data_IF_428857054339
#
_entry.id   IF_428857054339
#
_cell.length_a   1.000
_cell.length_b   1.000
_cell.length_c   1.000
_cell.angle_alpha   90.00
_cell.angle_beta   90.00
_cell.angle_gamma   90.00
#
_symmetry.space_group_name_H-M   'P 1'
#
loop_
_entity.id
_entity.type
_entity.pdbx_description
1 polymer ?
#
# COMPACT_ATOMS: atom_id res chain seq x y z
N UNK A 1 34.58 29.16 1.75
CA UNK A 1 34.72 28.78 0.45
C UNK A 1 33.26 29.05 0.19
N UNK A 2 32.95 29.30 -1.62
CA UNK A 2 31.74 29.71 -1.62
C UNK A 2 31.00 28.49 -2.37
N UNK A 3 29.56 28.52 -1.61
CA UNK A 3 28.41 27.53 -1.55
C UNK A 3 27.96 27.53 -3.20
N UNK A 4 28.69 27.59 -4.15
CA UNK A 4 28.23 28.06 -5.64
C UNK A 4 28.98 26.69 -6.61
N UNK A 5 28.99 25.75 -6.64
CA UNK A 5 29.31 24.88 -7.69
C UNK A 5 29.00 23.72 -7.29
N UNK A 6 27.46 23.22 -7.08
CA UNK A 6 26.88 21.63 -7.44
C UNK A 6 26.25 21.87 -8.46
N UNK A 7 26.95 21.47 -9.91
CA UNK A 7 26.18 20.81 -11.20
C UNK A 7 25.26 19.84 -10.80
N UNK A 8 23.89 20.17 -11.61
CA UNK A 8 22.70 19.61 -11.29
C UNK A 8 22.80 18.67 -11.98
N UNK A 9 22.61 16.79 -11.49
CA UNK A 9 22.70 15.46 -12.03
C UNK A 9 22.05 16.01 -13.76
N UNK A 10 22.81 15.63 -15.36
CA UNK A 10 22.26 15.34 -15.95
C UNK A 10 20.66 15.02 -16.22
N UNK A 11 19.67 15.93 -16.59
CA UNK A 11 18.60 15.64 -16.93
C UNK A 11 18.67 14.72 -18.00
N UNK A 12 17.84 13.20 -18.25
CA UNK A 12 17.38 12.41 -19.21
C UNK A 12 16.73 13.34 -20.02
N UNK A 13 17.19 13.31 -21.52
CA UNK A 13 16.20 13.86 -22.34
C UNK A 13 15.15 13.26 -22.58
N UNK A 14 13.69 14.01 -22.11
CA UNK A 14 12.59 13.51 -21.76
C UNK A 14 12.05 14.14 -23.27
N UNK A 15 12.32 13.31 -24.26
CA UNK A 15 11.56 13.35 -25.64
C UNK A 15 10.17 14.15 -25.69
N UNK A 16 10.15 15.17 -26.06
CA UNK A 16 9.33 16.47 -26.36
C UNK A 16 7.49 16.25 -26.31
N UNK A 17 7.19 15.23 -25.14
CA UNK A 17 5.97 15.13 -24.19
C UNK A 17 5.06 16.03 -24.29
N UNK A 18 4.06 16.81 -24.84
CA UNK A 18 3.08 17.36 -24.96
C UNK A 18 2.98 18.01 -23.21
N UNK A 19 3.69 19.34 -23.45
CA UNK A 19 3.63 19.91 -21.58
C UNK A 19 2.71 19.24 -20.62
N UNK A 20 1.92 18.83 -19.93
CA UNK A 20 0.83 19.04 -19.20
C UNK A 20 0.84 20.02 -18.45
N UNK A 21 -0.49 21.30 -18.15
CA UNK A 21 -0.53 22.00 -17.61
C UNK A 21 -1.61 22.04 -16.22
N UNK A 22 -2.42 21.17 -16.88
CA UNK A 22 -3.84 20.63 -15.86
C UNK A 22 -4.02 19.08 -15.94
N UNK A 23 -3.52 18.86 -14.47
CA UNK A 23 -4.31 17.53 -14.16
C UNK A 23 -4.80 16.92 -13.22
N UNK A 24 -5.38 16.00 -13.00
CA UNK A 24 -6.25 15.79 -11.83
C UNK A 24 -5.62 14.76 -11.94
N UNK A 25 -5.29 14.60 -10.21
CA UNK A 25 -4.99 13.15 -9.65
C UNK A 25 -6.48 12.52 -8.57
N UNK A 26 -6.22 11.39 -8.47
CA UNK A 26 -6.96 10.66 -7.81
C UNK A 26 -6.04 9.61 -7.04
N UNK A 27 -5.92 9.54 -5.30
CA UNK A 27 -4.90 9.32 -4.85
C UNK A 27 -5.74 8.45 -3.52
N UNK A 28 -5.15 7.07 -4.15
CA UNK A 28 -6.27 5.88 -3.31
C UNK A 28 -4.92 5.58 -2.27
N UNK A 29 -4.47 5.92 -0.74
CA UNK A 29 -4.00 5.52 0.43
C UNK A 29 -3.71 3.99 0.11
N UNK A 30 -3.11 3.60 1.26
CA UNK A 30 -2.69 2.34 2.02
C UNK A 30 -3.56 2.49 2.60
N UNK A 31 -3.20 0.82 3.57
CA UNK A 31 -4.50 0.87 4.36
C UNK A 31 -4.10 1.78 5.83
N UNK A 32 -4.64 2.78 5.78
CA UNK A 32 -4.58 3.17 7.06
C UNK A 32 -5.82 4.62 7.64
N UNK A 33 -5.95 4.11 8.65
CA UNK A 33 -6.94 5.32 9.28
C UNK A 33 -6.74 6.02 9.88
N UNK A 34 -5.84 6.97 9.18
CA UNK A 34 -5.82 8.73 9.51
C UNK A 34 -6.25 9.94 8.61
N UNK A 35 -6.65 9.12 7.42
CA UNK A 35 -7.55 10.08 6.64
C UNK A 35 -6.96 11.27 6.05
N UNK A 36 -7.83 12.23 5.31
CA UNK A 36 -7.60 13.16 4.86
C UNK A 36 -6.22 14.47 5.08
N UNK A 37 -6.99 14.90 6.36
CA UNK A 37 -6.10 15.82 7.39
C UNK A 37 -4.80 15.43 7.43
N UNK A 38 -4.31 14.49 7.55
CA UNK A 38 -3.07 13.45 7.98
C UNK A 38 -1.90 13.46 6.61
N UNK A 39 -3.01 13.15 5.33
CA UNK A 39 -2.45 13.15 4.08
C UNK A 39 -1.80 14.16 3.71
N UNK A 40 -2.72 15.65 3.76
CA UNK A 40 -2.55 17.10 3.36
C UNK A 40 -1.13 17.56 3.76
N UNK A 41 -1.29 17.45 5.23
CA UNK A 41 0.28 17.95 5.72
C UNK A 41 1.27 17.23 5.93
N UNK A 42 1.06 15.92 5.38
CA UNK A 42 2.65 14.80 4.99
C UNK A 42 2.63 15.61 3.57
N UNK A 43 1.67 15.61 2.34
CA UNK A 43 2.40 16.47 1.26
C UNK A 43 2.80 16.93 1.47
N UNK A 44 2.31 18.26 1.99
CA UNK A 44 3.05 19.98 2.86
C UNK A 44 3.99 19.60 3.01
N UNK A 45 4.59 19.13 4.14
CA UNK A 45 5.83 18.84 4.91
C UNK A 45 6.62 18.34 4.10
N UNK A 46 6.58 16.89 3.04
CA UNK A 46 7.43 16.06 2.21
C UNK A 46 7.27 17.36 1.16
N UNK A 47 6.76 17.87 0.54
CA UNK A 47 6.73 18.96 -0.51
C UNK A 47 7.92 19.74 -0.25
N UNK A 48 8.16 20.66 0.59
CA UNK A 48 9.03 21.20 1.19
C UNK A 48 10.08 20.60 1.53
N UNK A 49 10.34 19.59 1.75
CA UNK A 49 11.67 18.65 2.04
C UNK A 49 12.00 18.35 0.70
N UNK A 50 11.40 17.88 -0.03
CA UNK A 50 11.65 17.36 -1.44
C UNK A 50 12.53 18.74 -2.04
N UNK A 51 11.83 20.08 -2.32
CA UNK A 51 12.11 20.79 -3.47
C UNK A 51 13.40 21.00 -3.69
N UNK A 52 14.40 21.24 -2.70
CA UNK A 52 15.78 21.20 -2.96
C UNK A 52 16.38 20.28 -3.44
N UNK A 53 15.80 18.72 -3.46
CA UNK A 53 16.88 17.71 -4.07
C UNK A 53 16.23 17.37 -5.04
N UNK A 54 15.03 17.89 -5.91
CA UNK A 54 14.79 17.88 -7.25
C UNK A 54 14.18 19.12 -7.88
N UNK A 55 14.31 20.44 -7.50
CA UNK A 55 13.98 21.97 -8.24
C UNK A 55 13.03 21.73 -8.16
N UNK A 56 11.76 20.58 -7.95
CA UNK A 56 10.58 20.89 -8.55
C UNK A 56 9.61 21.94 -7.28
N UNK A 57 9.31 23.16 -7.78
CA UNK A 57 8.98 24.28 -6.45
C UNK A 57 7.14 23.90 -6.48
N UNK A 58 7.15 23.45 -5.24
CA UNK A 58 5.66 22.99 -4.81
C UNK A 58 4.53 24.02 -4.37
N UNK A 59 3.74 24.53 -4.93
CA UNK A 59 2.77 25.44 -3.83
C UNK A 59 1.75 24.38 -3.80
N UNK A 60 1.18 24.06 -2.09
CA UNK A 60 0.01 23.39 -1.88
C UNK A 60 -0.74 24.17 -1.21
N UNK A 61 -2.29 23.86 -1.80
CA UNK A 61 -3.01 24.62 -1.45
C UNK A 61 -4.14 24.53 0.04
N UNK A 62 -5.12 24.99 0.05
CA UNK A 62 -5.31 24.66 1.43
C UNK A 62 -6.73 23.24 1.22
N UNK A 63 -6.89 22.38 2.28
CA UNK A 63 -7.86 21.14 1.69
C UNK A 63 -9.14 21.41 2.34
N UNK A 64 -9.80 21.43 1.01
CA UNK A 64 -10.96 21.12 0.81
C UNK A 64 -11.62 20.10 0.43
N UNK A 65 -13.20 19.79 1.49
CA UNK A 65 -13.92 18.82 0.68
C UNK A 65 -14.21 18.61 -0.39
N UNK A 66 -14.56 17.63 -1.21
CA UNK A 66 -15.08 17.23 -2.70
C UNK A 66 -15.90 15.75 -2.61
N UNK A 67 -16.88 16.61 -2.33
CA UNK A 67 -18.46 15.65 -2.17
C UNK A 67 -18.19 15.29 -1.12
N UNK A 68 -18.74 13.97 -0.58
CA UNK A 68 -18.54 13.01 0.19
C UNK A 68 -17.46 12.17 0.20
N UNK A 69 -17.00 11.91 -0.96
CA UNK A 69 -16.22 10.52 -1.45
C UNK A 69 -14.71 11.18 -1.13
N UNK A 70 -14.39 12.38 -1.39
CA UNK A 70 -13.10 12.88 -1.52
C UNK A 70 -12.50 14.10 -0.57
N UNK A 71 -11.28 14.60 -0.21
CA UNK A 71 -11.32 15.51 -0.10
C UNK A 71 -9.93 15.75 -1.48
N UNK A 72 -10.06 17.43 -1.61
CA UNK A 72 -9.02 17.76 -2.47
C UNK A 72 -8.09 19.36 -1.89
N UNK A 73 -6.78 19.43 -2.91
CA UNK A 73 -6.37 20.26 -2.65
C UNK A 73 -5.60 20.40 -4.10
N UNK A 74 -5.32 22.38 -4.38
CA UNK A 74 -4.64 22.04 -5.66
C UNK A 74 -3.03 22.29 -5.23
N UNK A 75 -2.24 21.75 -5.79
CA UNK A 75 -0.85 21.57 -6.37
C UNK A 75 -0.26 22.76 -7.66
N UNK A 76 0.53 23.50 -7.08
CA UNK A 76 0.99 24.75 -8.42
C UNK A 76 2.35 24.03 -8.36
N UNK A 77 3.16 23.59 -9.44
CA UNK A 77 4.59 23.13 -9.81
C UNK A 77 5.12 24.86 -10.44
N UNK A 78 6.20 25.09 -10.10
CA UNK A 78 7.25 25.75 -10.91
C UNK A 78 6.50 27.25 -11.66
N UNK A 79 5.80 27.90 -10.50
CA UNK A 79 4.98 29.43 -10.38
C UNK A 79 4.08 28.96 -11.61
N UNK A 80 3.71 27.76 -11.26
CA UNK A 80 2.15 27.72 -12.90
C UNK A 80 2.28 26.96 -13.82
N UNK A 81 4.14 26.25 -13.78
CA UNK A 81 3.81 25.47 -15.31
C UNK A 81 2.89 24.19 -15.52
N UNK A 82 2.69 23.75 -14.20
CA UNK A 82 1.58 22.28 -14.50
C UNK A 82 0.54 22.93 -13.09
N UNK A 83 -0.82 22.87 -13.01
CA UNK A 83 -1.95 22.97 -11.87
C UNK A 83 -2.48 21.57 -11.76
N UNK A 84 -2.37 21.26 -10.75
CA UNK A 84 -2.74 19.66 -10.23
C UNK A 84 -3.57 19.40 -9.32
N UNK A 85 -5.33 20.05 -9.57
CA UNK A 85 -6.10 19.06 -8.58
C UNK A 85 -5.94 17.90 -7.98
N UNK A 86 -5.89 17.59 -6.51
CA UNK A 86 -4.89 16.47 -6.21
C UNK A 86 -6.34 16.35 -5.20
N UNK A 87 -6.75 14.71 -5.60
CA UNK A 87 -8.18 14.19 -4.88
C UNK A 87 -8.09 13.18 -3.76
N UNK A 88 -7.58 13.17 -2.48
CA UNK A 88 -7.63 11.80 -1.61
C UNK A 88 -8.60 11.30 -1.22
N UNK A 89 -9.14 10.01 -2.04
CA UNK A 89 -10.23 9.16 -2.14
C UNK A 89 -10.07 8.72 -0.60
N UNK A 90 -11.22 8.76 0.11
CA UNK A 90 -11.72 8.74 1.15
C UNK A 90 -12.13 6.75 1.08
N UNK A 91 -11.44 6.39 2.08
CA UNK A 91 -12.14 4.95 2.41
C UNK A 91 -11.60 4.93 3.88
N UNK A 92 -10.97 5.63 4.51
CA UNK A 92 -10.32 5.64 5.85
C UNK A 92 -11.89 5.26 7.09
N UNK A 93 -12.85 5.65 6.63
CA UNK A 93 -13.57 5.34 7.36
C UNK A 93 -13.99 3.62 6.93
N UNK A 94 -14.35 3.34 6.14
CA UNK A 94 -14.33 1.74 5.87
C UNK A 94 -13.24 0.55 6.47
N UNK A 95 -11.73 1.41 6.47
CA UNK A 95 -10.53 1.16 7.40
C UNK A 95 -10.87 1.12 8.77
N UNK A 96 -11.51 1.88 9.05
CA UNK A 96 -11.66 2.13 10.87
C UNK A 96 -12.79 1.17 11.45
N UNK A 97 -13.70 0.97 10.35
CA UNK A 97 -14.85 0.12 10.32
C UNK A 97 -14.83 -1.08 10.99
N UNK A 98 -13.75 -1.61 9.90
CA UNK A 98 -13.04 -3.46 10.39
C UNK A 98 -11.40 -3.27 10.88
N UNK A 99 -11.45 -1.74 11.39
CA UNK A 99 -9.96 -2.17 12.28
C UNK A 99 -10.11 -2.74 13.40
N UNK A 100 -9.08 -3.78 13.77
CA UNK A 100 -8.85 -4.59 14.77
C UNK A 100 -8.78 -3.51 15.86
N UNK A 101 -9.40 -3.37 16.86
CA UNK A 101 -9.26 -2.34 18.55
C UNK A 101 -8.20 -2.98 19.37
N UNK A 102 -8.19 -4.63 19.61
CA UNK A 102 -7.40 -5.07 20.68
C UNK A 102 -6.84 -6.67 19.81
N UNK A 103 -6.11 -7.14 20.49
CA UNK A 103 -5.27 -7.96 20.33
C UNK A 103 -5.80 -9.26 19.92
N UNK A 104 -7.33 -9.91 20.72
CA UNK A 104 -8.42 -10.79 20.36
C UNK A 104 -8.59 -10.24 18.82
N UNK A 105 -9.33 -9.58 18.74
CA UNK A 105 -10.02 -9.25 17.30
C UNK A 105 -8.66 -9.34 16.32
N UNK A 106 -7.41 -8.68 16.54
CA UNK A 106 -6.39 -9.05 15.68
C UNK A 106 -6.18 -10.83 15.48
N UNK A 107 -5.99 -11.18 16.12
CA UNK A 107 -6.01 -12.71 16.49
C UNK A 107 -6.56 -13.58 14.97
N UNK A 108 -8.40 -12.57 15.98
CA UNK A 108 -9.26 -13.34 14.85
C UNK A 108 -9.17 -13.06 13.55
N UNK A 109 -8.65 -11.79 13.19
CA UNK A 109 -8.68 -11.04 11.39
C UNK A 109 -7.93 -12.13 11.18
N UNK A 110 -6.63 -12.15 11.68
CA UNK A 110 -5.56 -12.48 11.19
C UNK A 110 -5.63 -14.03 10.59
N UNK A 111 -5.79 -14.55 11.85
CA UNK A 111 -5.58 -16.46 11.53
C UNK A 111 -6.62 -17.41 10.25
N UNK A 112 -7.75 -16.78 9.88
CA UNK A 112 -8.10 -17.05 8.55
C UNK A 112 -7.58 -16.89 7.67
N UNK A 113 -6.70 -15.51 7.59
CA UNK A 113 -6.25 -14.88 5.69
C UNK A 113 -4.13 -15.94 6.39
N UNK A 114 -3.79 -15.88 7.47
CA UNK A 114 -2.67 -16.67 7.35
C UNK A 114 -2.67 -18.38 7.39
N UNK A 115 -4.03 -19.09 8.17
CA UNK A 115 -4.33 -20.17 7.63
C UNK A 115 -4.56 -19.98 5.39
N UNK A 116 -5.35 -19.76 5.14
CA UNK A 116 -5.19 -19.45 3.99
C UNK A 116 -3.75 -19.34 3.20
N UNK A 117 -3.47 -18.31 3.31
CA UNK A 117 -1.59 -17.83 3.30
C UNK A 117 -0.89 -19.13 3.21
N UNK A 118 -0.45 -20.16 4.49
CA UNK A 118 -0.19 -21.41 4.34
C UNK A 118 -0.38 -23.02 3.95
N UNK A 119 -2.19 -22.72 3.68
CA UNK A 119 -3.14 -23.93 2.46
C UNK A 119 -2.17 -23.67 1.31
N UNK A 120 -2.17 -22.46 0.65
CA UNK A 120 -2.11 -22.15 -0.96
C UNK A 120 -0.64 -21.62 -1.06
N UNK A 121 0.55 -22.08 0.00
CA UNK A 121 1.61 -22.20 -0.13
C UNK A 121 2.25 -20.57 -0.80
N UNK A 122 1.18 -19.31 -0.08
CA UNK A 122 1.84 -18.03 -0.54
C UNK A 122 2.87 -17.70 -0.43
N UNK A 123 3.47 -17.67 1.01
CA UNK A 123 4.64 -17.26 1.58
C UNK A 123 5.62 -18.02 0.07
N UNK A 124 5.93 -19.40 0.14
CA UNK A 124 6.61 -20.41 -0.57
C UNK A 124 6.70 -19.50 -2.24
N UNK A 125 5.79 -19.24 -2.37
CA UNK A 125 5.17 -18.56 -3.62
C UNK A 125 6.08 -16.80 -4.01
N UNK A 126 5.79 -16.40 -3.11
CA UNK A 126 5.96 -15.09 -2.55
C UNK A 126 7.70 -14.53 -2.47
N UNK A 127 8.12 -15.81 -1.62
CA UNK A 127 9.53 -16.00 -1.27
C UNK A 127 10.62 -16.12 -3.12
N UNK A 128 9.59 -16.95 -3.69
CA UNK A 128 10.55 -17.11 -5.08
C UNK A 128 10.53 -15.53 -5.77
N UNK A 129 9.21 -14.80 -6.03
CA UNK A 129 8.79 -13.86 -6.54
C UNK A 129 10.22 -12.58 -6.05
N UNK A 130 9.71 -12.58 -4.52
CA UNK A 130 10.46 -10.90 -3.34
C UNK A 130 10.76 -11.47 -2.37
N UNK A 131 11.75 -12.25 -1.91
CA UNK A 131 12.15 -13.21 -0.63
C UNK A 131 11.65 -11.67 0.40
N UNK A 132 12.18 -10.23 0.45
CA UNK A 132 11.83 -9.48 1.22
C UNK A 132 10.29 -9.46 1.22
N UNK A 133 9.36 -9.32 1.10
CA UNK A 133 8.00 -9.28 0.79
C UNK A 133 7.66 -10.68 1.51
N UNK A 134 7.89 -11.67 1.41
CA UNK A 134 7.62 -12.67 2.28
C UNK A 134 8.10 -12.87 3.73
N UNK A 135 9.20 -12.05 3.81
CA UNK A 135 9.49 -12.08 5.25
C UNK A 135 8.64 -10.85 6.16
N UNK A 136 8.66 -9.70 5.13
CA UNK A 136 8.13 -8.56 5.70
C UNK A 136 6.24 -9.41 6.37
N UNK A 137 5.48 -10.44 5.14
CA UNK A 137 4.62 -10.76 5.33
C UNK A 137 4.67 -11.76 6.72
N UNK A 138 5.69 -12.58 6.86
CA UNK A 138 5.85 -13.73 7.65
C UNK A 138 6.14 -13.41 9.27
N UNK A 139 6.83 -12.51 9.53
CA UNK A 139 7.55 -12.58 10.42
C UNK A 139 6.50 -11.84 11.69
N UNK A 140 5.56 -10.73 11.17
CA UNK A 140 4.62 -10.24 12.20
C UNK A 140 3.74 -11.50 12.94
N UNK A 141 3.51 -12.48 12.11
CA UNK A 141 2.67 -13.61 12.66
C UNK A 141 3.65 -14.53 13.16
N UNK A 142 5.21 -14.86 12.83
CA UNK A 142 5.58 -15.30 13.62
C UNK A 142 6.04 -15.06 15.00
N UNK A 143 6.51 -13.33 14.95
CA UNK A 143 6.39 -12.94 16.41
C UNK A 143 5.27 -13.14 17.45
N UNK A 144 4.09 -12.51 16.59
CA UNK A 144 3.06 -12.77 17.46
C UNK A 144 2.69 -13.91 18.11
N UNK A 145 2.12 -15.11 17.07
CA UNK A 145 1.55 -15.94 17.30
C UNK A 145 2.80 -16.96 18.16
N UNK A 146 3.63 -16.99 17.46
CA UNK A 146 5.09 -17.52 18.58
C UNK A 146 5.11 -17.46 19.44
N UNK A 147 5.31 -16.28 19.89
CA UNK A 147 5.06 -15.43 21.23
C UNK A 147 3.87 -15.76 21.92
N UNK A 148 2.93 -15.89 21.84
CA UNK A 148 2.06 -16.16 22.07
C UNK A 148 2.41 -18.08 22.78
N UNK A 149 2.16 -18.57 21.75
CA UNK A 149 2.87 -20.32 22.10
C UNK A 149 3.99 -20.10 22.87
N UNK A 150 4.88 -19.62 22.69
CA UNK A 150 5.82 -20.23 23.39
C UNK A 150 5.52 -19.44 25.40
N UNK A 151 4.53 -18.54 25.67
CA UNK A 151 4.43 -17.75 26.74
C UNK A 151 3.10 -18.77 27.04
N UNK A 152 2.19 -19.26 26.67
CA UNK A 152 1.81 -20.26 26.95
C UNK A 152 2.34 -22.08 27.32
N UNK A 153 3.03 -22.47 26.38
CA UNK A 153 3.94 -23.61 26.62
C UNK A 153 4.81 -23.19 27.77
N UNK A 154 5.44 -22.18 27.91
CA UNK A 154 6.47 -22.08 29.07
C UNK A 154 5.59 -22.01 30.60
N UNK A 155 4.31 -20.90 30.53
CA UNK A 155 3.84 -20.97 31.67
C UNK A 155 2.57 -22.37 32.19
N UNK A 156 1.73 -23.06 31.06
CA UNK A 156 1.78 -24.86 31.62
C UNK A 156 2.95 -25.44 32.03
N UNK A 157 4.56 -25.43 31.57
CA UNK A 157 5.22 -25.77 32.25
C UNK A 157 5.56 -25.56 33.73
N UNK A 158 5.68 -24.09 33.76
CA UNK A 158 5.77 -23.53 34.99
C UNK A 158 4.92 -23.84 36.20
N UNK A 159 3.57 -24.11 35.80
CA UNK A 159 2.21 -24.64 36.51
C UNK A 159 1.98 -26.33 36.87
N UNK A 160 2.99 -26.72 35.72
CA UNK A 160 3.14 -28.48 35.91
C UNK A 160 4.42 -28.74 37.47
N UNK A 161 5.41 -27.70 37.36
CA UNK A 161 6.38 -28.07 38.57
C UNK A 161 6.02 -28.53 39.72
N UNK A 162 4.96 -27.33 40.67
CA UNK A 162 4.72 -27.65 41.62
C UNK A 162 4.00 -29.51 41.78
N UNK A 163 3.53 -29.84 41.00
CA UNK A 163 2.75 -31.22 40.52
C UNK A 163 3.99 -32.35 40.55
N UNK A 164 5.22 -31.91 39.94
CA UNK A 164 6.35 -32.92 39.65
C UNK A 164 7.37 -32.60 40.75
N UNK A 165 6.94 -32.00 41.82
CA UNK A 165 7.80 -31.81 42.99
C UNK A 165 6.91 -32.29 43.90
N UNK A 166 5.47 -32.52 44.30
CA UNK A 166 4.67 -33.32 45.09
C UNK A 166 4.07 -31.74 45.99
N UNK A 167 4.38 -30.80 45.05
CA UNK A 167 3.87 -29.56 45.77
C UNK A 167 1.95 -29.04 45.55
N UNK A 168 1.59 -28.79 46.26
CA UNK A 168 -0.16 -28.37 45.87
C UNK A 168 -0.41 -27.48 44.36
N UNK A 169 -0.75 -28.20 43.55
CA UNK A 169 -1.31 -27.50 42.10
C UNK A 169 -0.83 -25.63 42.22
N UNK A 170 -1.79 -25.21 42.61
CA UNK A 170 -2.32 -23.91 42.84
C UNK A 170 -0.86 -23.18 43.05
N UNK A 171 -0.16 -23.08 43.88
CA UNK A 171 1.24 -22.62 43.62
C UNK A 171 2.24 -22.22 42.58
N UNK A 172 2.08 -22.51 41.46
CA UNK A 172 2.16 -22.95 40.12
C UNK A 172 1.03 -21.50 39.38
N UNK A 173 0.22 -21.53 39.82
CA UNK A 173 -0.72 -20.52 38.80
C UNK A 173 -0.33 -18.91 39.35
N UNK A 174 0.20 -18.58 40.21
CA UNK A 174 0.60 -17.46 40.15
C UNK A 174 2.11 -17.05 39.12
N UNK A 175 3.42 -17.78 39.32
CA UNK A 175 4.30 -17.62 38.54
C UNK A 175 3.79 -17.62 36.58
N UNK A 176 2.58 -18.78 36.76
CA UNK A 176 2.46 -18.64 35.26
C UNK A 176 1.40 -17.88 34.66
N UNK A 177 0.75 -17.17 35.71
CA UNK A 177 0.28 -15.82 35.12
C UNK A 177 0.88 -15.06 34.97
N UNK A 178 2.33 -15.05 35.39
CA UNK A 178 3.20 -13.72 35.72
C UNK A 178 3.53 -14.09 34.30
N UNK A 179 4.16 -15.15 34.07
CA UNK A 179 4.87 -15.32 32.56
C UNK A 179 4.29 -15.28 31.54
N UNK A 180 2.83 -15.65 31.57
CA UNK A 180 1.92 -15.34 30.52
C UNK A 180 1.55 -13.72 30.61
N UNK A 181 1.38 -12.88 31.47
CA UNK A 181 1.67 -11.02 32.02
C UNK A 181 2.79 -10.59 31.05
N UNK A 182 3.81 -11.67 31.42
CA UNK A 182 5.47 -10.69 31.02
C UNK A 182 5.45 -11.08 29.31
N UNK A 183 5.11 -11.95 28.73
CA UNK A 183 4.82 -12.07 27.39
C UNK A 183 4.10 -11.42 26.93
N UNK A 184 2.94 -11.36 27.37
CA UNK A 184 2.15 -9.99 26.39
C UNK A 184 2.73 -8.35 26.47
N UNK A 185 3.14 -8.68 27.81
CA UNK A 185 4.12 -7.09 28.04
C UNK A 185 5.45 -6.84 26.87
N UNK A 186 6.53 -7.99 26.68
CA UNK A 186 7.05 -8.52 25.35
C UNK A 186 6.44 -8.21 24.41
N UNK A 187 5.32 -8.98 23.88
CA UNK A 187 4.84 -8.81 22.73
C UNK A 187 4.64 -7.21 22.34
N UNK A 188 3.54 -6.72 23.57
CA UNK A 188 3.42 -5.04 22.75
C UNK A 188 4.74 -3.96 22.59
N UNK A 189 5.86 -4.49 23.56
CA UNK A 189 7.21 -3.62 23.41
C UNK A 189 8.10 -4.08 21.99
N UNK A 190 8.05 -5.37 21.57
CA UNK A 190 8.17 -5.54 20.40
C UNK A 190 7.34 -5.05 19.11
N UNK A 191 6.05 -5.11 19.01
CA UNK A 191 5.28 -4.21 18.51
C UNK A 191 5.52 -2.62 18.53
N UNK A 192 6.03 -1.99 19.71
CA UNK A 192 6.25 -0.53 19.39
C UNK A 192 7.62 -0.49 18.50
N UNK A 193 8.75 -1.53 18.62
CA UNK A 193 9.58 -1.46 17.61
C UNK A 193 9.83 -1.98 16.59
N UNK A 194 8.67 -2.75 16.05
CA UNK A 194 8.98 -3.42 14.35
C UNK A 194 7.57 -3.07 13.82
N UNK A 195 6.56 -2.01 14.65
CA UNK A 195 5.25 -2.22 14.26
C UNK A 195 4.36 -3.56 13.43
N UNK A 196 4.67 -4.38 14.31
CA UNK A 196 4.15 -6.11 13.81
C UNK A 196 2.41 -6.02 13.75
N UNK A 197 1.71 -5.10 14.76
CA UNK A 197 0.51 -5.00 14.47
C UNK A 197 0.21 -4.22 13.44
N UNK A 198 0.39 -3.14 12.87
CA UNK A 198 0.19 -2.50 11.94
C UNK A 198 0.17 -3.40 10.84
N UNK A 199 1.18 -4.25 10.70
CA UNK A 199 1.44 -4.72 9.60
C UNK A 199 0.50 -6.31 9.21
N UNK A 200 0.01 -7.06 10.40
CA UNK A 200 -1.07 -8.00 11.10
C UNK A 200 -2.48 -7.79 10.81
N UNK A 201 -2.80 -6.06 11.05
CA UNK A 201 -3.96 -5.75 10.80
C UNK A 201 -3.70 -4.98 9.09
N UNK A 202 -3.06 -4.98 8.42
CA UNK A 202 -3.17 -4.81 7.00
C UNK A 202 -2.77 -6.19 6.33
N UNK A 203 -2.54 -7.26 6.41
CA UNK A 203 -2.02 -8.42 5.81
C UNK A 203 -4.02 -9.33 6.04
N UNK A 204 -3.88 -9.31 7.59
CA UNK A 204 -5.70 -9.64 7.74
C UNK A 204 -6.23 -9.38 7.17
N UNK A 205 -6.68 -8.16 6.49
CA UNK A 205 -7.83 -7.71 6.20
C UNK A 205 -7.27 -7.73 4.05
N UNK A 206 -6.20 -8.50 4.13
CA UNK A 206 -6.29 -8.97 1.78
C UNK A 206 -6.81 -9.42 1.51
N UNK A 207 -7.08 -10.98 2.28
CA UNK A 207 -7.69 -11.83 2.04
C UNK A 207 -9.50 -11.63 1.87
N UNK A 208 -10.19 -11.40 3.12
CA UNK A 208 -11.37 -10.80 2.96
C UNK A 208 -11.72 -9.88 1.96
N UNK A 209 -10.41 -8.80 1.46
CA UNK A 209 -11.10 -8.02 0.06
C UNK A 209 -10.84 -8.45 -1.38
N UNK A 210 -10.11 -8.85 -1.06
CA UNK A 210 -9.81 -9.94 -2.15
C UNK A 210 -10.72 -10.76 -2.53
N UNK A 211 -11.06 -11.58 -1.37
CA UNK A 211 -12.46 -12.61 -1.98
C UNK A 211 -13.83 -11.80 -2.19
N UNK A 212 -13.91 -10.71 -1.90
CA UNK A 212 -15.14 -9.38 -2.08
C UNK A 212 -16.19 -9.78 -0.51
N UNK A 213 -15.71 -9.83 0.75
CA UNK A 213 -16.20 -10.18 1.60
C UNK A 213 -16.60 -8.67 2.15
N UNK A 214 -16.27 -7.65 2.03
CA UNK A 214 -16.46 -6.26 2.21
C UNK A 214 -17.66 -5.57 1.30
N UNK A 215 -18.78 -5.62 1.07
CA UNK A 215 -19.61 -5.42 -0.08
C UNK A 215 -19.87 -3.85 0.13
N UNK A 216 -19.23 -3.12 0.82
CA UNK A 216 -19.18 -1.39 1.14
C UNK A 216 -18.34 -1.00 0.00
N UNK A 217 -16.84 -1.62 0.49
CA UNK A 217 -15.54 -1.48 -0.10
C UNK A 217 -16.08 -1.80 -1.99
N UNK A 218 -16.71 -2.56 -2.44
CA UNK A 218 -16.96 -2.61 -3.61
C UNK A 218 -18.09 -1.52 -4.52
N UNK A 219 -18.94 -1.33 -3.21
CA UNK A 219 -19.49 -0.22 -3.38
C UNK A 219 -18.90 1.30 -3.39
N UNK A 220 -17.94 1.38 -2.42
CA UNK A 220 -17.27 2.75 -2.77
C UNK A 220 -16.22 2.96 -3.88
N UNK A 221 -16.00 1.38 -4.44
CA UNK A 221 -14.95 1.34 -5.61
C UNK A 221 -15.73 2.47 -7.03
N UNK A 222 -17.40 1.59 -7.01
CA UNK A 222 -17.90 2.08 -8.21
C UNK A 222 -18.11 3.58 -7.90
N UNK A 223 -18.73 4.09 -6.68
CA UNK A 223 -18.93 5.57 -6.61
C UNK A 223 -17.67 6.38 -6.39
N UNK A 224 -16.42 5.75 -6.78
CA UNK A 224 -15.56 6.53 -7.15
C UNK A 224 -14.96 6.54 -8.28
N UNK A 225 -15.45 5.26 -8.90
CA UNK A 225 -15.36 5.52 -10.62
C UNK A 225 -16.53 6.35 -11.12
N UNK A 226 -18.02 6.29 -10.93
CA UNK A 226 -18.30 7.18 -10.79
C UNK A 226 -18.12 8.84 -11.06
N UNK A 227 -17.39 9.01 -9.72
CA UNK A 227 -17.28 10.71 -9.48
C UNK A 227 -15.80 11.39 -10.69
N UNK A 228 -15.07 10.30 -10.55
CA UNK A 228 -14.00 10.46 -11.56
C UNK A 228 -13.96 10.52 -12.64
N UNK A 229 -15.26 9.53 -13.07
CA UNK A 229 -15.44 9.85 -14.65
C UNK A 229 -16.22 10.94 -14.98
N UNK A 230 -17.24 11.96 -13.89
CA UNK A 230 -17.85 12.92 -14.22
C UNK A 230 -16.84 14.06 -13.94
N UNK A 231 -16.22 14.00 -12.95
CA UNK A 231 -14.98 14.97 -13.20
C UNK A 231 -14.41 15.36 -13.89
N UNK A 232 -13.86 14.28 -14.81
CA UNK A 232 -12.78 14.17 -15.91
C UNK A 232 -13.40 14.83 -16.86
N UNK A 233 -15.04 14.46 -17.39
CA UNK A 233 -16.07 14.89 -18.39
C UNK A 233 -15.70 16.54 -17.92
N UNK A 234 -16.21 17.02 -16.69
CA UNK A 234 -16.27 18.43 -16.24
C UNK A 234 -15.17 19.10 -16.31
N UNK A 235 -14.01 18.46 -16.61
CA UNK A 235 -12.45 19.62 -16.37
C UNK A 235 -12.09 19.60 -18.00
N UNK A 236 -11.21 20.50 -18.41
CA UNK A 236 -10.25 20.81 -19.37
C UNK A 236 -8.64 20.23 -19.22
N UNK A 237 -8.94 19.36 -18.13
CA UNK A 237 -7.58 18.56 -17.61
C UNK A 237 -6.59 17.64 -18.70
N UNK A 238 -5.57 17.87 -18.88
CA UNK A 238 -4.27 17.28 -20.08
C UNK A 238 -4.53 16.02 -20.25
N UNK A 239 -4.77 15.79 -18.67
CA UNK A 239 -3.81 14.10 -17.64
C UNK A 239 -4.93 13.62 -17.16
N UNK A 240 -5.46 12.93 -16.39
CA UNK A 240 -6.26 11.98 -15.56
C UNK A 240 -4.94 11.07 -14.80
N UNK A 241 -5.02 11.39 -13.35
CA UNK A 241 -3.89 9.89 -12.98
C UNK A 241 -4.59 9.21 -11.59
N UNK A 242 -4.61 8.05 -11.70
CA UNK A 242 -5.11 6.80 -10.62
C UNK A 242 -3.73 6.90 -9.82
N UNK A 243 -3.66 7.16 -8.91
CA UNK A 243 -1.97 6.70 -7.70
C UNK A 243 -2.80 6.04 -6.55
N UNK A 244 -2.20 5.03 -6.80
CA UNK A 244 -2.48 3.27 -5.97
C UNK A 244 -1.15 3.39 -5.06
N UNK A 245 -1.00 4.25 -3.86
CA UNK A 245 0.06 3.31 -2.77
C UNK A 245 0.07 1.96 -1.71
N UNK A 246 1.10 1.57 -1.59
CA UNK A 246 0.74 0.01 -0.77
C UNK A 246 -0.21 -0.64 -0.97
N UNK A 247 -1.08 -1.17 -0.57
CA UNK A 247 -2.63 -1.39 -0.29
C UNK A 247 -2.98 -0.77 -1.28
N UNK A 248 -2.98 0.45 -1.84
CA UNK A 248 -3.79 1.25 -2.72
C UNK A 248 -4.09 0.86 -3.87
N UNK A 249 -2.86 -0.24 -4.04
CA UNK A 249 -2.14 -0.38 -5.42
C UNK A 249 -3.53 -1.53 -5.89
N UNK A 250 -3.63 -2.75 -4.69
CA UNK A 250 -4.66 -3.55 -5.19
C UNK A 250 -5.81 -3.27 -5.47
N UNK A 251 -6.50 -1.89 -4.15
CA UNK A 251 -7.84 -1.32 -4.68
C UNK A 251 -8.15 -0.55 -6.21
N UNK A 252 -6.91 0.08 -6.61
CA UNK A 252 -6.87 0.57 -7.98
C UNK A 252 -6.64 0.07 -8.88
N UNK A 253 -7.20 -1.50 -8.74
CA UNK A 253 -7.11 -2.44 -9.92
C UNK A 253 -8.65 -2.19 -10.31
N UNK A 254 -9.36 -2.83 -9.59
CA UNK A 254 -11.10 -2.75 -9.68
C UNK A 254 -11.77 -1.78 -9.79
N UNK A 255 -10.73 -0.55 -9.32
CA UNK A 255 -11.42 0.91 -9.77
C UNK A 255 -10.85 1.63 -10.91
N UNK A 256 -10.13 1.22 -11.64
CA UNK A 256 -9.82 1.28 -13.05
C UNK A 256 -10.48 0.28 -14.12
N UNK A 257 -10.88 -0.79 -13.47
CA UNK A 257 -11.47 -1.62 -14.32
C UNK A 257 -13.09 -1.37 -14.50
N UNK A 258 -13.34 -0.48 -13.51
CA UNK A 258 -14.55 -0.33 -12.83
C UNK A 258 -14.78 1.42 -14.30
N UNK A 259 -13.78 2.25 -14.13
CA UNK A 259 -13.85 3.24 -15.07
C UNK A 259 -13.83 2.95 -16.28
N UNK A 260 -13.09 1.61 -16.77
CA UNK A 260 -13.02 1.04 -18.20
C UNK A 260 -14.27 0.39 -18.27
N UNK A 261 -15.35 0.24 -17.59
CA UNK A 261 -16.74 -0.01 -17.81
C UNK A 261 -17.36 1.31 -18.51
N UNK A 262 -17.56 2.62 -17.17
CA UNK A 262 -18.08 3.85 -17.50
C UNK A 262 -17.65 4.26 -18.46
N UNK A 263 -16.57 4.18 -18.78
CA UNK A 263 -15.67 4.96 -19.90
C UNK A 263 -14.62 4.26 -20.67
N UNK A 264 -15.23 3.11 -22.32
CA UNK A 264 -14.65 2.13 -22.23
C UNK A 264 -13.65 2.91 -23.45
N UNK A 265 -13.67 4.42 -23.63
CA UNK A 265 -12.73 5.08 -24.37
C UNK A 265 -11.50 5.97 -23.28
N UNK A 266 -11.46 5.27 -22.09
CA UNK A 266 -10.77 5.70 -21.23
C UNK A 266 -8.69 6.11 -21.19
N UNK A 267 -8.79 7.15 -21.72
CA UNK A 267 -7.08 7.31 -22.25
C UNK A 267 -6.85 7.12 -23.80
N UNK A 268 -7.97 6.81 -24.10
CA UNK A 268 -8.05 6.79 -25.70
C UNK A 268 -8.45 8.12 -25.94
N UNK A 269 -9.87 8.49 -25.94
CA UNK A 269 -10.50 9.85 -26.04
C UNK A 269 -10.66 10.82 -24.72
N UNK A 270 -10.52 11.79 -25.12
CA UNK A 270 -10.27 12.70 -23.99
C UNK A 270 -8.77 13.11 -23.34
N UNK A 271 -8.48 13.26 -21.67
CA UNK A 271 -7.66 13.27 -21.26
C UNK A 271 -6.55 12.16 -21.03
N UNK A 272 -5.10 12.23 -21.05
CA UNK A 272 -4.51 11.38 -21.09
C UNK A 272 -4.62 10.34 -20.13
N UNK A 273 -4.96 9.10 -19.99
CA UNK A 273 -4.94 8.41 -18.53
C UNK A 273 -4.18 7.57 -18.12
N UNK A 274 -3.50 8.04 -16.49
CA UNK A 274 -2.30 7.01 -16.21
C UNK A 274 -2.59 6.28 -14.77
N UNK A 275 -2.45 5.21 -14.61
CA UNK A 275 -2.48 4.46 -13.46
C UNK A 275 -0.97 4.05 -12.76
N UNK A 276 -1.10 5.10 -11.43
CA UNK A 276 0.82 5.16 -10.88
C UNK A 276 0.23 3.68 -9.55
N UNK A 277 0.98 3.30 -9.54
CA UNK A 277 1.55 1.97 -8.60
C UNK A 277 2.54 2.80 -7.58
N UNK A 278 3.09 3.27 -6.23
CA UNK A 278 3.91 3.48 -5.48
C UNK A 278 4.03 2.09 -4.41
N UNK A 279 5.26 1.27 -5.17
CA UNK A 279 4.96 0.26 -4.25
C UNK A 279 4.04 -0.89 -4.11
N UNK A 280 3.85 -1.31 -5.40
CA UNK A 280 2.91 -2.41 -5.69
C UNK A 280 2.59 -3.46 -4.77
N UNK A 281 1.79 -3.84 -4.28
CA UNK A 281 1.66 -5.15 -3.76
C UNK A 281 0.75 -6.50 -3.98
N UNK A 282 0.35 -5.92 -5.61
CA UNK A 282 -0.84 -6.91 -6.55
C UNK A 282 -0.42 -8.31 -6.25
N UNK A 283 1.00 -9.25 -6.21
CA UNK A 283 0.86 -10.52 -6.00
C UNK A 283 0.24 -10.94 -4.64
N UNK A 284 0.34 -10.08 -3.37
CA UNK A 284 -0.26 -10.80 -2.22
C UNK A 284 -1.90 -11.25 -2.16
N UNK A 285 -2.14 -10.58 -3.36
CA UNK A 285 -3.71 -10.80 -3.31
C UNK A 285 -4.03 -11.31 -4.76
N UNK A 286 -3.32 -11.78 -5.53
CA UNK A 286 -3.70 -12.11 -7.22
C UNK A 286 -3.24 -13.37 -7.12
N UNK A 287 -2.38 -14.26 -6.10
CA UNK A 287 -2.14 -15.26 -5.99
C UNK A 287 -2.98 -16.40 -5.07
N UNK A 288 -4.20 -15.52 -4.62
CA UNK A 288 -4.96 -15.93 -3.76
C UNK A 288 -5.84 -16.93 -4.51
N UNK A 289 -6.22 -18.06 -3.94
CA UNK A 289 -6.73 -19.00 -4.70
C UNK A 289 -8.95 -18.51 -5.41
N UNK A 290 -8.99 -17.52 -4.30
CA UNK A 290 -10.56 -16.98 -4.29
C UNK A 290 -10.29 -15.76 -4.63
N UNK A 291 -9.13 -15.45 -5.77
CA UNK A 291 -9.24 -13.79 -6.51
C UNK A 291 -9.15 -13.40 -7.93
N UNK A 292 -10.42 -14.60 -8.00
CA UNK A 292 -10.80 -14.20 -9.55
C UNK A 292 -11.63 -12.89 -10.13
N UNK A 293 -11.90 -12.40 -9.31
CA UNK A 293 -12.32 -10.82 -10.07
C UNK A 293 -11.51 -10.02 -9.97
N UNK A 294 -10.58 -10.46 -9.10
CA UNK A 294 -9.49 -9.30 -9.27
C UNK A 294 -8.71 -9.54 -10.27
N UNK A 295 -8.50 -11.29 -10.52
CA UNK A 295 -7.61 -11.74 -11.90
C UNK A 295 -7.91 -11.21 -13.10
N UNK A 296 -9.79 -11.34 -13.01
CA UNK A 296 -10.06 -10.65 -14.44
C UNK A 296 -10.07 -9.15 -14.29
N UNK A 297 -10.22 -8.38 -13.21
CA UNK A 297 -9.87 -6.54 -13.16
C UNK A 297 -8.78 -6.66 -13.85
N UNK A 298 -7.53 -7.14 -13.39
CA UNK A 298 -6.63 -7.30 -13.45
C UNK A 298 -6.11 -7.18 -15.18
N UNK A 299 -7.08 -8.56 -15.11
CA UNK A 299 -6.52 -8.88 -16.99
C UNK A 299 -6.95 -7.33 -17.75
N UNK A 300 -8.25 -7.03 -17.69
CA UNK A 300 -9.34 -6.00 -18.01
C UNK A 300 -7.79 -4.98 -18.32
N UNK A 301 -7.37 -4.28 -17.31
CA UNK A 301 -6.95 -3.04 -16.77
C UNK A 301 -5.47 -3.18 -17.75
N UNK A 302 -5.19 -4.47 -17.56
CA UNK A 302 -3.64 -4.89 -17.76
C UNK A 302 -3.70 -4.57 -19.30
N UNK A 303 -4.41 -5.10 -20.49
CA UNK A 303 -4.81 -4.74 -21.76
C UNK A 303 -5.51 -3.90 -22.54
N UNK A 304 -6.17 -3.02 -21.57
CA UNK A 304 -6.68 -1.67 -21.90
C UNK A 304 -5.90 -0.86 -22.46
N UNK A 305 -5.89 -0.63 -23.86
CA UNK A 305 -4.94 0.26 -24.54
C UNK A 305 -4.44 1.41 -24.43
N UNK A 306 -5.81 2.16 -23.50
CA UNK A 306 -5.73 3.95 -23.63
C UNK A 306 -5.27 3.81 -22.05
N UNK A 307 -4.92 2.71 -21.30
CA UNK A 307 -4.28 3.20 -19.66
C UNK A 307 -2.77 2.50 -20.04
N UNK A 308 -2.13 4.06 -18.94
CA UNK A 308 -0.78 4.22 -19.37
C UNK A 308 -0.49 3.50 -17.74
N UNK A 309 0.39 2.41 -17.77
CA UNK A 309 0.31 1.99 -16.22
C UNK A 309 1.99 2.33 -16.09
N UNK A 310 2.21 2.97 -14.86
CA UNK A 310 3.76 3.00 -14.31
C UNK A 310 3.57 2.47 -12.79
N UNK A 311 4.74 1.55 -12.36
CA UNK A 311 5.08 1.12 -11.51
C UNK A 311 6.48 1.51 -10.73
N UNK A 312 6.07 1.91 -9.38
CA UNK A 312 7.39 3.08 -8.69
C UNK A 312 7.77 2.52 -7.09
N UNK A 313 8.66 1.14 -7.20
CA UNK A 313 8.56 0.43 -6.63
C UNK A 313 10.48 0.10 -6.27
N UNK A 314 10.79 0.19 -5.02
CA UNK A 314 12.12 -0.04 -4.47
C UNK A 314 12.55 -1.51 -4.10
N UNK A 315 13.49 -2.07 -4.38
CA UNK A 315 13.82 -3.40 -4.14
C UNK A 315 13.83 -4.07 -2.50
N UNK A 316 14.32 -2.37 -1.58
CA UNK A 316 14.51 -3.19 -0.02
C UNK A 316 12.86 -2.70 0.24
N UNK A 317 12.09 -2.49 -0.02
CA UNK A 317 10.51 -2.07 0.50
C UNK A 317 10.15 -3.64 0.67
N UNK A 318 9.95 -4.23 1.66
CA UNK A 318 9.94 -5.53 2.01
C UNK A 318 7.96 -5.16 1.84
N UNK A 319 7.50 -4.04 2.20
CA UNK A 319 6.10 -3.88 1.54
C UNK A 319 5.42 -4.24 0.61
N UNK A 320 6.30 -4.32 -0.88
CA UNK A 320 5.98 -3.84 -2.09
C UNK A 320 6.63 -5.23 -2.64
N UNK A 321 5.92 -5.97 -3.79
CA UNK A 321 6.69 -6.74 -4.64
C UNK A 321 7.08 -6.13 -5.99
N UNK A 322 8.46 -5.64 -5.95
CA UNK A 322 8.62 -4.71 -6.88
C UNK A 322 8.92 -5.65 -8.13
N UNK A 323 8.92 -4.95 -9.57
CA UNK A 323 9.34 -5.43 -10.30
C UNK A 323 9.15 -7.16 -11.23
N UNK A 324 7.72 -7.54 -10.59
CA UNK A 324 6.97 -8.35 -11.26
C UNK A 324 6.48 -8.20 -12.25
N UNK A 325 5.76 -8.80 -13.23
CA UNK A 325 4.51 -8.91 -14.03
C UNK A 325 3.65 -9.43 -13.54
N UNK A 326 2.54 -8.87 -13.03
CA UNK A 326 1.94 -8.94 -12.14
C UNK A 326 0.60 -9.87 -13.05
N UNK A 327 0.94 -9.84 -14.39
CA UNK A 327 -0.61 -10.93 -15.22
C UNK A 327 0.33 -12.23 -15.16
N UNK A 328 1.37 -12.20 -15.50
CA UNK A 328 2.54 -13.75 -15.12
C UNK A 328 2.41 -13.56 -14.23
N UNK A 329 2.85 -13.39 -12.84
CA UNK A 329 2.85 -13.99 -11.30
C UNK A 329 1.36 -14.39 -11.27
N UNK A 330 0.13 -14.18 -11.49
CA UNK A 330 -0.98 -14.32 -11.03
C UNK A 330 -1.67 -15.81 -11.88
N UNK A 331 -0.80 -16.15 -13.01
CA UNK A 331 -0.78 -16.80 -13.78
C UNK A 331 -1.79 -16.89 -15.10
N UNK A 332 -1.75 -15.54 -15.62
CA UNK A 332 -2.93 -14.81 -16.58
C UNK A 332 -1.97 -14.69 -18.19
N UNK A 333 -2.58 -15.61 -18.84
CA UNK A 333 -2.13 -15.27 -20.26
C UNK A 333 -2.38 -13.70 -20.84
N UNK A 334 -1.05 -13.19 -21.13
CA UNK A 334 -0.84 -11.80 -22.07
C UNK A 334 -1.68 -11.98 -23.36
N UNK A 335 -2.50 -11.03 -24.35
CA UNK A 335 -2.86 -11.49 -25.41
C UNK A 335 -1.78 -11.05 -26.37
N UNK A 336 -1.68 -11.88 -27.36
CA UNK A 336 -0.87 -10.91 -28.61
C UNK A 336 -0.32 -9.92 -29.12
N UNK A 337 0.66 -9.44 -28.90
CA UNK A 337 0.66 -7.53 -29.51
C UNK A 337 0.31 -7.02 -28.25
N UNK A 338 -0.16 -6.88 -26.83
CA UNK A 338 -0.25 -6.12 -25.37
C UNK A 338 0.89 -6.41 -25.12
N UNK A 339 1.55 -4.79 -25.02
CA UNK A 339 2.86 -4.72 -24.23
C UNK A 339 3.09 -5.28 -22.79
N UNK A 340 4.27 -5.70 -22.45
CA UNK A 340 4.47 -5.86 -20.76
C UNK A 340 3.52 -4.46 -19.83
N UNK A 341 2.77 -4.71 -18.97
CA UNK A 341 2.31 -3.45 -17.71
C UNK A 341 2.56 -4.52 -16.45
N UNK A 342 2.51 -3.27 -15.67
CA UNK A 342 2.85 -1.75 -15.88
C UNK A 342 4.24 -1.75 -16.26
N UNK A 343 4.61 -0.70 -16.97
CA UNK A 343 6.33 0.05 -17.14
C UNK A 343 7.12 -0.16 -15.61
N UNK A 344 8.08 -0.45 -15.29
CA UNK A 344 8.64 -0.55 -14.46
C UNK A 344 10.13 0.19 -13.99
N UNK A 345 9.68 1.08 -12.80
CA UNK A 345 10.57 1.82 -12.68
C UNK A 345 11.33 1.95 -11.32
N UNK A 346 12.46 1.22 -11.11
CA UNK A 346 13.21 0.92 -9.45
C UNK A 346 13.71 2.43 -9.25
N UNK A 347 13.22 2.38 -7.96
CA UNK A 347 12.97 3.24 -7.23
C UNK A 347 14.61 2.81 -6.23
N UNK A 348 15.55 4.02 -6.32
CA UNK A 348 16.65 3.46 -5.53
C UNK A 348 17.36 4.84 -4.56
N UNK A 349 16.52 4.81 -3.65
CA UNK A 349 15.86 5.58 -1.94
C UNK A 349 17.85 6.39 -2.11
N UNK A 350 18.71 5.67 -2.04
CA UNK A 350 19.81 5.87 -1.86
C UNK A 350 20.66 7.02 -3.01
N UNK A 351 19.76 6.96 -3.90
CA UNK A 351 20.25 7.69 -5.12
C UNK A 351 19.33 9.28 -5.39
N UNK A 352 18.00 9.15 -4.48
CA UNK A 352 17.35 10.41 -4.50
C UNK A 352 17.33 11.25 -3.61
N UNK A 353 18.64 10.93 -2.84
CA UNK A 353 19.55 12.22 -1.81
C UNK A 353 20.84 12.43 -1.76
N UNK A 354 21.27 13.51 -1.87
CA UNK A 354 22.87 13.62 -1.25
C UNK A 354 23.15 12.79 0.07
N UNK A 355 24.76 12.00 -0.14
CA UNK A 355 25.35 11.29 1.10
C UNK A 355 25.07 11.71 2.27
N UNK A 356 24.98 12.63 2.58
CA UNK A 356 25.05 13.81 4.37
C UNK A 356 23.38 13.43 4.59
N UNK A 357 22.12 13.81 3.81
CA UNK A 357 21.07 13.30 3.99
C UNK A 357 20.79 12.09 4.29
N UNK A 358 20.80 10.88 2.76
CA UNK A 358 20.37 10.18 3.29
C UNK A 358 21.53 8.96 4.38
N UNK A 359 22.41 9.72 5.04
CA UNK A 359 22.65 8.93 6.12
C UNK A 359 22.23 9.36 7.22
N UNK A 360 21.49 10.16 7.16
CA UNK A 360 20.37 10.52 8.42
C UNK A 360 18.87 9.99 7.99
N UNK A 361 18.39 9.76 6.75
CA UNK A 361 17.22 9.20 6.43
C UNK A 361 17.43 7.75 6.39
N UNK A 362 18.24 7.14 6.34
CA UNK A 362 18.80 5.86 5.97
C UNK A 362 18.03 5.15 7.69
N UNK A 363 18.21 5.67 8.68
CA UNK A 363 18.11 4.75 9.82
C UNK A 363 16.57 4.90 10.23
N UNK A 364 15.70 5.81 9.69
CA UNK A 364 14.08 5.48 9.09
C UNK A 364 13.78 4.35 8.16
N UNK A 365 14.36 3.91 7.55
CA UNK A 365 14.49 3.29 6.21
C UNK A 365 14.69 1.70 6.84
#
# INVERSE_FOLDING_TARGET
>A
MNASEVSPAASLPLTSAARVRKRLVFYFSGFDPRGPAHYHSLYGEQARLHTPLNGLDLQVGKRRRSGKLANAWTITSNGGETETEYEFLRWDDIIRAHWPKNEWQLLKSTLPTYGEFFRTNLIGRMRKLAWASALTVTYPFILFVGLLALGLFLATAVAAVPVALDLPWWTGLLPAAGLLAGTLFLGRWLDDRFRSFWLLRVYGAMQPWAYGKIPELDTRIRDFAAHIVEKARASDADEVLVVGHSVGTILAIPLVAELLRLDPGLGETGPAFGLVALGSCLPLVGLLPGSDKFREDLKAVATAPGVRWLDFSARRDGACVPQVDPLKASGISRPKGIPVRPQQFPVRIVKMFPPEVYAVVKKDI
#
